data_IF_171751177239
#
_entry.id   IF_171751177239
#
_cell.length_a   1.000
_cell.length_b   1.000
_cell.length_c   1.000
_cell.angle_alpha   90.00
_cell.angle_beta   90.00
_cell.angle_gamma   90.00
#
_symmetry.space_group_name_H-M   'P 1'
#
loop_
_entity.id
_entity.type
_entity.pdbx_description
1 polymer ?
#
# COMPACT_ATOMS: atom_id res chain seq x y z
N UNK A 1 19.23 -12.17 12.22
CA UNK A 1 18.19 -11.33 13.14
C UNK A 1 16.52 -11.03 12.28
N UNK A 2 15.94 -10.84 12.95
CA UNK A 2 14.63 -10.76 12.70
C UNK A 2 13.92 -9.40 12.79
N UNK A 3 13.38 -8.76 12.16
CA UNK A 3 12.53 -6.82 12.44
C UNK A 3 11.67 -7.40 12.86
N UNK A 4 11.37 -6.26 13.55
CA UNK A 4 10.08 -6.27 14.42
C UNK A 4 8.87 -6.19 13.43
N UNK A 5 7.95 -7.18 13.57
CA UNK A 5 6.60 -6.72 12.56
C UNK A 5 5.84 -5.26 12.97
N UNK A 6 5.51 -4.94 11.27
CA UNK A 6 4.61 -3.30 11.58
C UNK A 6 3.30 -3.73 12.31
N UNK A 7 3.06 -2.98 13.51
CA UNK A 7 1.75 -2.87 14.09
C UNK A 7 0.62 -2.44 13.89
N UNK A 8 0.56 -1.18 13.37
CA UNK A 8 -0.04 0.01 12.24
C UNK A 8 -1.04 -0.35 10.97
N UNK A 9 -2.27 0.24 10.82
CA UNK A 9 -2.79 -0.09 9.54
C UNK A 9 -1.32 0.71 8.84
N UNK A 10 -1.55 -0.28 7.44
CA UNK A 10 -0.54 -0.08 6.12
C UNK A 10 -1.67 0.17 5.12
N UNK A 11 -1.33 1.07 4.23
CA UNK A 11 -1.77 1.25 2.91
C UNK A 11 0.01 0.77 1.52
N UNK A 12 -0.56 0.15 1.25
CA UNK A 12 0.61 -0.27 -0.32
C UNK A 12 0.27 0.06 -1.62
N UNK A 13 0.74 0.81 -2.19
CA UNK A 13 0.00 1.21 -3.22
C UNK A 13 1.66 0.61 -4.33
N UNK A 14 0.80 0.13 -5.31
CA UNK A 14 1.99 -0.41 -6.24
C UNK A 14 1.21 -0.30 -7.39
N UNK A 15 2.41 -0.13 -8.54
CA UNK A 15 2.20 -0.17 -9.80
C UNK A 15 2.88 -1.35 -10.66
N UNK A 16 1.88 -2.25 -11.43
CA UNK A 16 1.73 -3.38 -11.85
C UNK A 16 2.83 -3.37 -13.09
N UNK A 17 3.35 -2.49 -13.71
CA UNK A 17 4.48 -1.75 -14.72
C UNK A 17 5.24 -2.00 -14.14
N UNK A 18 5.90 -1.64 -12.75
CA UNK A 18 7.06 -1.27 -12.29
C UNK A 18 8.38 -2.57 -12.64
N UNK A 19 9.09 -1.69 -13.19
CA UNK A 19 10.28 -3.03 -13.52
C UNK A 19 11.61 -3.13 -12.69
N UNK A 20 11.70 -1.98 -11.67
CA UNK A 20 13.06 -1.77 -10.52
C UNK A 20 11.70 -3.02 -9.40
N UNK A 21 10.80 -2.92 -9.11
CA UNK A 21 10.07 -3.85 -7.67
C UNK A 21 9.31 -4.41 -8.77
N UNK A 22 9.73 -5.51 -8.75
CA UNK A 22 8.45 -6.43 -9.76
C UNK A 22 7.29 -7.14 -8.73
N UNK A 23 6.13 -6.84 -9.49
CA UNK A 23 5.03 -7.79 -8.62
C UNK A 23 5.06 -8.90 -7.82
N UNK A 24 5.64 -9.75 -8.19
CA UNK A 24 6.31 -10.63 -7.51
C UNK A 24 7.01 -10.70 -6.01
N UNK A 25 7.54 -8.88 -5.95
CA UNK A 25 7.92 -8.68 -4.41
C UNK A 25 6.73 -8.61 -3.77
N UNK A 26 5.58 -8.26 -4.08
CA UNK A 26 4.30 -8.31 -3.27
C UNK A 26 4.04 -9.33 -2.30
N UNK A 27 4.69 -10.98 -2.61
CA UNK A 27 4.49 -11.67 -2.18
C UNK A 27 4.98 -12.03 -0.97
N UNK A 28 3.84 -12.69 0.42
CA UNK A 28 4.71 -12.60 1.37
C UNK A 28 4.62 -10.81 2.25
N UNK A 29 4.43 -10.06 1.67
CA UNK A 29 4.46 -9.32 2.16
C UNK A 29 3.57 -8.47 3.91
N UNK A 30 2.14 -9.63 3.73
CA UNK A 30 1.27 -9.31 4.73
C UNK A 30 1.77 -9.98 5.94
N UNK A 31 3.46 -11.20 5.48
CA UNK A 31 3.77 -11.65 6.62
C UNK A 31 4.52 -10.65 7.87
N UNK A 32 4.91 -9.47 7.51
CA UNK A 32 5.67 -8.37 7.72
C UNK A 32 4.75 -7.64 8.59
N UNK A 33 3.16 -7.49 8.22
CA UNK A 33 2.35 -6.71 8.92
C UNK A 33 1.46 -7.29 9.72
N UNK A 34 1.48 -6.97 11.07
CA UNK A 34 0.46 -7.59 12.30
C UNK A 34 -0.79 -6.72 12.66
N UNK A 35 -0.47 -5.57 11.79
CA UNK A 35 -1.91 -4.97 11.94
C UNK A 35 -2.91 -4.80 10.66
N UNK A 36 -3.42 -4.00 10.18
CA UNK A 36 -4.53 -4.16 8.79
C UNK A 36 -3.72 -3.75 7.46
N UNK A 37 -3.56 -4.44 6.79
CA UNK A 37 -2.66 -4.37 5.50
C UNK A 37 -4.00 -4.06 4.14
N UNK A 38 -3.89 -2.76 3.49
CA UNK A 38 -4.37 -2.50 2.36
C UNK A 38 -3.57 -2.49 0.97
N UNK A 39 -4.03 -3.49 0.40
CA UNK A 39 -3.20 -3.69 -1.03
C UNK A 39 -3.89 -2.87 -2.21
N UNK A 40 -3.05 -1.80 -2.85
CA UNK A 40 -3.85 -1.47 -4.06
C UNK A 40 -2.78 -1.44 -5.09
N UNK A 41 -3.24 -2.25 -6.46
CA UNK A 41 -2.31 -2.20 -7.56
C UNK A 41 -2.77 -1.30 -8.82
N UNK A 42 -1.60 -0.54 -9.41
CA UNK A 42 -2.14 -0.30 -10.73
C UNK A 42 -1.90 -0.49 -11.53
N UNK A 43 -2.40 -1.34 -12.68
CA UNK A 43 -2.06 -2.03 -13.78
C UNK A 43 -0.99 -1.51 -15.01
N UNK A 44 -1.23 0.26 -14.68
CA UNK A 44 -0.60 1.01 -15.95
C UNK A 44 0.45 1.23 -15.32
N UNK A 45 0.58 1.71 -14.45
CA UNK A 45 1.78 2.71 -13.27
C UNK A 45 2.89 1.97 -13.48
N UNK A 46 4.14 2.28 -13.67
CA UNK A 46 5.32 1.77 -13.19
C UNK A 46 5.97 2.46 -11.87
N UNK A 47 6.88 2.08 -11.46
CA UNK A 47 8.10 2.34 -10.46
C UNK A 47 7.53 3.95 -9.52
N UNK A 48 6.84 4.71 -10.22
CA UNK A 48 6.46 5.92 -9.59
C UNK A 48 5.07 6.26 -9.77
N UNK A 49 4.66 5.30 -8.84
CA UNK A 49 2.70 5.37 -8.58
C UNK A 49 2.01 6.45 -9.25
N UNK A 50 2.64 7.96 -7.99
CA UNK A 50 2.06 8.83 -7.81
C UNK A 50 2.29 10.06 -9.28
N UNK A 51 3.73 9.90 -9.99
CA UNK A 51 3.73 10.42 -11.23
C UNK A 51 2.55 9.97 -12.19
N UNK A 52 2.60 8.74 -12.31
CA UNK A 52 1.72 7.88 -13.24
C UNK A 52 -0.10 8.30 -13.70
N UNK A 53 -0.22 8.10 -12.05
CA UNK A 53 -1.30 8.06 -11.43
C UNK A 53 -1.76 8.78 -10.59
N UNK A 54 -1.51 10.21 -10.48
CA UNK A 54 -1.76 11.18 -9.41
C UNK A 54 -2.99 11.44 -8.26
N UNK A 55 -4.01 11.47 -9.58
CA UNK A 55 -5.34 11.72 -9.35
C UNK A 55 -5.73 10.33 -8.65
N UNK A 56 -5.66 8.88 -8.94
CA UNK A 56 -5.90 7.68 -8.33
C UNK A 56 -4.85 7.88 -6.99
N UNK A 57 -4.06 7.77 -7.03
CA UNK A 57 -3.34 7.58 -5.94
C UNK A 57 -3.75 8.89 -4.96
N UNK A 58 -4.25 9.91 -4.93
CA UNK A 58 -4.59 11.10 -4.53
C UNK A 58 -5.51 10.38 -3.61
N UNK A 59 -7.09 10.03 -4.31
CA UNK A 59 -8.05 9.57 -4.09
C UNK A 59 -7.86 8.40 -3.25
N UNK A 60 -6.87 7.19 -3.33
CA UNK A 60 -7.04 6.47 -2.61
C UNK A 60 -6.33 6.68 -0.99
N UNK A 61 -5.37 7.55 -0.83
CA UNK A 61 -4.59 8.19 0.36
C UNK A 61 -5.81 8.94 1.28
N UNK A 62 -6.24 9.38 0.58
CA UNK A 62 -7.36 10.16 1.16
C UNK A 62 -8.56 9.43 1.62
N UNK A 63 -9.29 8.30 0.75
CA UNK A 63 -10.33 7.44 1.35
C UNK A 63 -9.46 6.76 2.49
N UNK A 64 -8.46 6.74 2.64
CA UNK A 64 -8.15 5.66 3.27
C UNK A 64 -8.10 5.87 4.88
N UNK A 65 -6.84 7.06 4.85
CA UNK A 65 -6.95 7.82 5.92
C UNK A 65 -8.25 8.61 6.58
N UNK A 66 -9.34 8.61 5.83
CA UNK A 66 -10.69 9.30 6.83
C UNK A 66 -11.18 7.70 7.28
N UNK A 67 -10.99 6.51 6.16
CA UNK A 67 -11.76 5.61 6.85
C UNK A 67 -11.14 4.87 8.19
N UNK A 68 -9.73 5.08 8.04
CA UNK A 68 -8.91 4.61 9.09
C UNK A 68 -9.02 5.16 10.97
N UNK A 69 -9.55 6.49 11.12
CA UNK A 69 -10.40 7.28 11.80
C UNK A 69 -11.32 6.97 12.27
N UNK A 70 -12.24 5.75 11.27
CA UNK A 70 -13.35 5.45 11.92
C UNK A 70 -13.73 3.83 13.05
N UNK A 71 -11.88 3.33 12.73
CA UNK A 71 -11.81 2.13 13.88
C UNK A 71 -10.56 2.36 14.80
N UNK A 72 -10.62 3.31 15.44
CA UNK A 72 -9.90 4.12 16.41
C UNK A 72 -10.72 4.64 17.73
N UNK A 73 -11.98 4.68 17.56
CA UNK A 73 -12.85 5.58 18.46
C UNK A 73 -14.10 5.09 18.26
N UNK A 74 -14.08 4.06 18.95
CA UNK A 74 -15.64 3.56 20.46
C UNK A 74 -15.44 2.69 20.75
#
# INVERSE_FOLDING_TARGET
>A
MEFPKIKCPVLLIHGLGDTALLPGGLNGTWEHVMGELTLMTIPKAGHWVHHDAPELVNRRLLSWLTSTQSSGGR
#
